data_IF_023652090057
#
_entry.id   IF_023652090057
#
_cell.length_a   1.000
_cell.length_b   1.000
_cell.length_c   1.000
_cell.angle_alpha   90.00
_cell.angle_beta   90.00
_cell.angle_gamma   90.00
#
_symmetry.space_group_name_H-M   'P 1'
#
loop_
_entity.id
_entity.type
_entity.pdbx_description
1 polymer ?
#
# COMPACT_ATOMS: atom_id res chain seq x y z
N UNK A 1 -6.95 6.50 0.77
CA UNK A 1 -5.04 6.77 0.84
C UNK A 1 -5.31 8.29 0.79
N UNK A 2 -4.49 8.63 1.75
CA UNK A 2 -4.18 10.38 2.36
C UNK A 2 -2.74 10.37 1.23
N UNK A 3 -2.64 11.10 0.14
CA UNK A 3 -1.43 12.15 -0.26
C UNK A 3 -1.31 13.15 0.27
N UNK A 4 -0.74 13.01 1.40
CA UNK A 4 -0.30 14.63 2.14
C UNK A 4 1.08 14.80 1.71
N UNK A 5 1.23 16.06 0.78
CA UNK A 5 2.19 16.55 0.30
C UNK A 5 3.50 16.97 2.07
N UNK A 6 4.70 16.35 1.61
CA UNK A 6 5.65 16.44 3.06
C UNK A 6 5.73 15.12 3.70
N UNK A 7 5.03 14.08 3.51
CA UNK A 7 5.21 12.81 4.00
C UNK A 7 5.93 11.61 3.00
N UNK A 8 7.22 11.57 3.26
CA UNK A 8 8.56 10.33 2.15
C UNK A 8 7.83 11.15 0.71
N UNK A 9 8.54 11.88 -0.12
CA UNK A 9 8.01 12.37 -1.17
C UNK A 9 6.80 11.86 -2.08
N UNK A 10 6.14 12.13 -1.31
CA UNK A 10 4.47 11.99 -1.84
C UNK A 10 4.16 10.60 -2.44
N UNK A 11 4.83 9.72 -2.24
CA UNK A 11 4.72 8.02 -1.99
C UNK A 11 2.69 8.59 -0.93
N UNK A 12 1.92 7.54 -1.40
CA UNK A 12 0.84 7.15 -0.75
C UNK A 12 1.14 6.41 0.44
N UNK A 13 0.86 6.93 1.47
CA UNK A 13 0.91 5.95 3.09
C UNK A 13 -0.52 5.54 3.36
N UNK A 14 -0.54 4.35 3.93
CA UNK A 14 -1.20 3.89 4.71
C UNK A 14 -2.16 5.16 5.74
N UNK A 15 -3.62 4.82 5.65
CA UNK A 15 -3.89 6.25 6.33
C UNK A 15 -3.23 6.35 7.84
N UNK A 16 -2.73 7.81 8.00
CA UNK A 16 -2.37 8.22 9.65
C UNK A 16 -0.82 7.34 9.80
N UNK A 17 -0.30 6.50 8.92
CA UNK A 17 0.65 6.02 9.26
C UNK A 17 1.96 6.16 8.52
N UNK A 18 2.80 6.08 8.84
CA UNK A 18 4.19 5.72 8.29
C UNK A 18 4.62 4.68 7.65
N UNK A 19 3.85 3.72 7.15
CA UNK A 19 3.58 2.44 6.55
C UNK A 19 3.45 2.85 4.95
N UNK A 20 4.25 2.77 3.87
CA UNK A 20 3.85 3.04 2.54
C UNK A 20 3.12 2.14 1.86
N UNK A 21 2.26 2.55 0.61
CA UNK A 21 1.93 1.18 0.06
C UNK A 21 2.93 0.34 -0.40
N UNK A 22 3.57 0.87 -0.73
CA UNK A 22 5.05 -0.12 -1.40
C UNK A 22 5.37 -0.96 -0.07
N UNK A 23 5.85 -0.52 1.21
CA UNK A 23 6.48 -1.51 2.40
C UNK A 23 5.81 -2.44 2.34
N UNK A 24 3.93 -2.32 2.10
CA UNK A 24 3.11 -3.49 2.25
C UNK A 24 2.96 -4.68 1.04
N UNK A 25 3.32 -3.99 -0.15
CA UNK A 25 3.35 -4.83 -0.85
C UNK A 25 4.57 -5.74 -0.93
N UNK A 26 6.18 -5.06 -1.29
CA UNK A 26 7.19 -5.43 -0.62
C UNK A 26 6.79 -6.96 0.15
N UNK A 27 6.67 -6.68 1.74
CA UNK A 27 5.61 -7.82 2.93
C UNK A 27 5.39 -8.68 2.21
N UNK A 28 3.87 -8.58 1.61
CA UNK A 28 3.32 -9.38 0.45
C UNK A 28 4.24 -10.15 -0.89
N UNK A 29 5.14 -9.94 -1.28
CA UNK A 29 6.03 -9.85 -2.04
C UNK A 29 6.75 -10.66 -1.85
N UNK A 30 7.53 -10.66 -0.19
CA UNK A 30 8.14 -11.45 0.16
C UNK A 30 7.50 -13.05 1.23
N UNK A 31 6.21 -13.18 0.38
CA UNK A 31 5.94 -14.41 1.23
C UNK A 31 4.60 -14.42 2.27
N UNK A 32 4.72 -12.79 3.05
CA UNK A 32 4.26 -12.73 4.32
C UNK A 32 2.54 -12.38 4.01
N UNK A 33 1.65 -13.46 4.96
CA UNK A 33 0.25 -13.42 5.26
C UNK A 33 0.03 -12.29 5.63
N UNK A 34 -1.38 -12.20 5.45
CA UNK A 34 -1.72 -11.31 6.00
C UNK A 34 -2.01 -11.18 7.55
N UNK A 35 -2.15 -12.05 8.30
CA UNK A 35 -2.09 -12.11 9.96
C UNK A 35 -0.72 -11.84 10.38
N UNK A 36 0.43 -12.53 9.37
CA UNK A 36 2.11 -11.78 9.74
C UNK A 36 1.93 -10.23 9.83
N UNK A 37 1.59 -10.10 8.61
CA UNK A 37 1.83 -8.30 8.68
C UNK A 37 1.13 -7.43 9.34
N UNK A 38 -0.32 -8.02 9.75
CA UNK A 38 -1.15 -7.39 11.02
C UNK A 38 -1.01 -7.56 12.35
N UNK A 39 0.13 -8.75 12.33
CA UNK A 39 0.89 -9.44 14.24
C UNK A 39 2.18 -8.06 14.33
N UNK A 40 2.60 -7.91 13.08
CA UNK A 40 3.97 -7.28 12.89
C UNK A 40 3.81 -5.72 13.22
N UNK A 41 2.58 -4.96 12.82
CA UNK A 41 1.72 -3.93 12.55
C UNK A 41 0.99 -3.61 13.29
N UNK A 42 0.42 -3.90 14.51
CA UNK A 42 -0.79 -4.01 15.38
C UNK A 42 -1.94 -2.87 14.99
N UNK A 43 -1.13 -1.55 14.05
CA UNK A 43 -1.93 -0.31 13.76
C UNK A 43 -2.66 -0.20 12.32
N UNK A 44 -1.66 -1.44 11.59
CA UNK A 44 -2.93 -2.04 10.08
C UNK A 44 -4.11 -2.55 10.60
N UNK A 45 -5.13 -2.38 9.62
CA UNK A 45 -6.16 -3.21 10.06
C UNK A 45 -5.86 -3.91 8.07
N UNK A 46 -6.73 -4.82 8.29
CA UNK A 46 -6.81 -5.98 7.24
C UNK A 46 -7.25 -5.30 5.97
N UNK A 47 -8.30 -4.08 5.59
CA UNK A 47 -9.20 -3.53 4.73
C UNK A 47 -7.56 -2.34 4.24
N UNK A 48 -6.35 -2.02 5.22
CA UNK A 48 -5.42 -1.06 4.44
C UNK A 48 -4.97 -2.33 3.26
N UNK A 49 -4.67 -3.10 3.79
CA UNK A 49 -3.78 -3.91 2.93
C UNK A 49 -4.57 -4.39 1.69
N UNK A 50 -6.50 -4.96 1.86
CA UNK A 50 -6.78 -4.49 0.56
C UNK A 50 -6.82 -3.18 0.09
N UNK A 51 -6.65 -1.93 0.72
CA UNK A 51 -6.39 -1.19 -0.15
C UNK A 51 -5.19 -0.41 -1.22
N UNK A 52 -4.33 -1.16 -0.29
CA UNK A 52 -3.15 -0.79 -1.00
C UNK A 52 -2.90 -1.92 -2.45
N UNK A 53 -3.30 -3.43 -2.56
CA UNK A 53 -3.70 -4.08 -3.18
C UNK A 53 -4.57 -3.45 -4.49
N UNK A 54 -5.44 -2.66 -4.12
CA UNK A 54 -6.36 -1.93 -4.89
C UNK A 54 -5.77 -0.97 -5.73
N UNK A 55 -4.97 -0.43 -5.03
CA UNK A 55 -3.78 0.72 -5.44
C UNK A 55 -3.12 0.48 -6.45
N UNK A 56 -2.39 -0.26 -5.95
CA UNK A 56 -1.24 -1.64 -7.27
C UNK A 56 -1.93 -1.60 -8.73
N UNK A 57 -3.22 -2.50 -8.22
CA UNK A 57 -4.16 -2.80 -9.22
C UNK A 57 -4.67 -1.65 -10.07
N UNK A 58 -5.08 -0.44 -9.68
CA UNK A 58 -5.36 0.58 -10.31
C UNK A 58 -4.11 1.35 -10.81
N UNK A 59 -3.29 1.17 -10.28
CA UNK A 59 -2.17 2.40 -11.12
C UNK A 59 -1.59 1.32 -11.99
N UNK A 60 -1.59 0.41 -12.28
CA UNK A 60 -1.43 -0.86 -13.34
C UNK A 60 -2.13 -0.07 -14.65
N UNK A 61 -3.37 -0.48 -14.16
CA UNK A 61 -4.70 -0.19 -15.41
C UNK A 61 -4.50 1.35 -15.99
N UNK A 62 -3.98 2.05 -14.92
CA UNK A 62 -4.03 3.53 -15.43
C UNK A 62 -2.39 3.54 -16.45
N UNK A 63 -1.23 2.85 -15.99
CA UNK A 63 0.11 2.71 -17.19
C UNK A 63 -0.48 2.08 -18.34
N UNK A 64 -1.34 1.27 -18.31
CA UNK A 64 -1.60 0.10 -19.68
C UNK A 64 -2.66 1.28 -20.29
N UNK A 65 -3.37 1.90 -19.89
CA UNK A 65 -4.11 2.96 -20.49
C UNK A 65 -3.47 4.40 -21.12
N UNK A 66 -2.28 4.61 -20.72
CA UNK A 66 -1.86 5.73 -21.15
C UNK A 66 -0.44 5.09 -22.16
N UNK A 67 -0.55 4.08 -22.98
CA UNK A 67 0.21 3.89 -24.01
C UNK A 67 -0.65 2.93 -24.99
N UNK A 68 -2.05 2.96 -25.17
CA UNK A 68 -3.03 3.00 -25.77
C UNK A 68 -3.19 3.55 -26.71
#
# INVERSE_FOLDING_TARGET
MTSEPGKRGGKPCVRRLRITVYDVLDMLAAGQTHEAILADFPELEADDILACLAFAADRERQLASVHG
#
